data_IF_073470184078
#
_entry.id   IF_073470184078
#
_cell.length_a   1.000
_cell.length_b   1.000
_cell.length_c   1.000
_cell.angle_alpha   90.00
_cell.angle_beta   90.00
_cell.angle_gamma   90.00
#
_symmetry.space_group_name_H-M   'P 1'
#
loop_
_entity.id
_entity.type
_entity.pdbx_description
1 polymer ?
#
# COMPACT_ATOMS: atom_id res chain seq x y z
N UNK A 1 27.77 2.00 -9.37
CA UNK A 1 26.63 2.93 -9.89
C UNK A 1 26.39 3.83 -9.39
N UNK A 2 25.85 4.86 -9.63
CA UNK A 2 25.35 6.18 -9.26
C UNK A 2 24.35 5.44 -8.32
N UNK A 3 24.30 5.65 -7.11
CA UNK A 3 22.86 5.98 -6.18
C UNK A 3 21.64 6.61 -6.60
N UNK A 4 20.17 6.51 -6.43
CA UNK A 4 19.57 7.35 -6.62
C UNK A 4 18.87 8.16 -5.27
N UNK A 5 19.21 9.72 -5.34
CA UNK A 5 18.71 10.57 -4.44
C UNK A 5 17.61 10.08 -3.74
N UNK A 6 17.43 9.94 -2.44
CA UNK A 6 15.95 10.21 -2.05
C UNK A 6 15.72 11.10 -1.36
N UNK A 7 14.09 11.73 -1.34
CA UNK A 7 13.62 12.75 -0.10
C UNK A 7 12.47 12.05 0.20
N UNK A 8 12.22 12.28 1.58
CA UNK A 8 11.37 11.94 1.79
C UNK A 8 10.19 13.35 2.29
N UNK A 9 9.17 13.35 2.22
CA UNK A 9 7.83 13.76 2.42
C UNK A 9 6.77 13.56 3.33
N UNK A 10 7.16 14.32 4.09
CA UNK A 10 5.59 13.26 5.61
C UNK A 10 6.53 12.09 6.28
N UNK A 11 7.62 12.88 7.22
CA UNK A 11 8.03 11.91 8.20
C UNK A 11 7.19 11.25 9.35
N UNK A 12 6.42 12.12 9.78
CA UNK A 12 5.01 11.85 10.35
C UNK A 12 5.99 11.77 12.14
N UNK A 13 4.61 11.53 13.30
CA UNK A 13 5.84 11.16 14.71
C UNK A 13 6.72 10.06 15.09
N UNK A 14 7.20 10.02 15.36
CA UNK A 14 8.30 9.25 15.89
C UNK A 14 7.79 8.20 15.82
N UNK A 15 7.89 6.86 15.69
CA UNK A 15 7.19 5.47 15.90
C UNK A 15 7.39 5.00 17.19
N UNK A 16 8.03 5.70 18.17
CA UNK A 16 8.25 5.45 19.73
C UNK A 16 7.23 5.81 20.41
N UNK A 17 6.67 6.99 19.66
CA UNK A 17 5.16 8.11 20.26
C UNK A 17 4.33 7.93 19.13
N UNK A 18 3.40 6.85 19.38
CA UNK A 18 2.25 6.53 17.79
C UNK A 18 1.36 7.40 18.25
N UNK A 19 0.89 7.74 17.28
CA UNK A 19 -0.57 8.53 17.22
C UNK A 19 -1.96 7.66 16.72
N UNK A 20 -2.71 7.58 16.96
CA UNK A 20 -4.23 7.23 16.47
C UNK A 20 -3.98 7.15 14.41
N UNK A 21 -3.38 8.24 14.25
CA UNK A 21 -3.45 8.94 13.17
C UNK A 21 -2.17 8.70 12.18
N UNK A 22 -1.04 8.03 12.27
CA UNK A 22 0.25 7.59 11.91
C UNK A 22 0.39 6.23 12.40
N UNK A 23 0.93 6.19 11.22
CA UNK A 23 1.97 4.28 10.84
C UNK A 23 3.12 4.78 10.81
N UNK A 24 3.74 5.87 11.25
CA UNK A 24 5.12 6.13 10.70
C UNK A 24 5.50 5.58 9.34
N UNK A 25 5.07 5.82 8.74
CA UNK A 25 5.07 5.31 6.90
C UNK A 25 6.71 6.03 6.54
N UNK A 26 6.91 7.27 6.38
CA UNK A 26 7.85 8.02 6.45
C UNK A 26 9.41 7.03 7.25
N UNK A 27 9.07 6.59 8.01
CA UNK A 27 10.62 5.90 8.55
C UNK A 27 10.50 4.16 8.13
N UNK A 28 9.53 3.59 7.54
CA UNK A 28 9.23 2.68 7.12
C UNK A 28 9.74 2.33 5.62
N UNK A 29 9.50 3.84 5.09
CA UNK A 29 9.94 3.83 3.36
C UNK A 29 11.65 4.65 3.23
N UNK A 30 12.03 5.28 4.67
CA UNK A 30 13.77 5.43 4.50
C UNK A 30 14.46 4.40 4.85
N UNK A 31 14.10 3.51 6.16
CA UNK A 31 14.59 2.35 5.88
C UNK A 31 14.32 1.21 4.88
N UNK A 32 13.56 1.30 4.49
CA UNK A 32 13.32 0.16 3.03
C UNK A 32 14.56 1.30 2.28
N UNK A 33 14.83 2.51 1.62
CA UNK A 33 15.70 3.14 0.62
C UNK A 33 16.68 3.22 1.39
N UNK A 34 16.97 2.91 2.73
CA UNK A 34 18.49 2.72 3.68
C UNK A 34 19.07 1.12 3.61
N UNK A 35 17.79 0.49 3.25
CA UNK A 35 18.62 -0.64 3.14
C UNK A 35 18.71 -1.39 1.21
N UNK A 36 18.65 -0.52 0.55
CA UNK A 36 18.94 -0.36 -0.71
C UNK A 36 20.13 0.27 -0.86
N UNK A 37 20.90 -0.71 -1.81
CA UNK A 37 22.58 -0.80 -2.03
C UNK A 37 22.45 1.00 -3.32
N UNK A 38 21.45 0.34 -4.16
CA UNK A 38 20.85 1.90 -5.27
C UNK A 38 20.37 2.61 -4.52
N UNK A 39 20.11 2.94 -3.24
CA UNK A 39 19.20 4.46 -2.82
C UNK A 39 20.24 5.43 -1.82
N UNK A 40 20.23 6.38 -1.71
CA UNK A 40 20.50 7.05 -0.53
C UNK A 40 20.03 8.28 0.07
N UNK A 41 19.64 8.21 1.07
CA UNK A 41 18.47 9.51 1.86
C UNK A 41 19.14 10.66 1.83
N UNK A 42 18.82 11.72 1.17
CA UNK A 42 19.27 13.26 0.92
C UNK A 42 18.65 14.10 1.65
N UNK A 43 17.30 14.01 1.79
CA UNK A 43 16.78 15.13 2.38
C UNK A 43 15.32 14.47 3.24
N UNK A 44 14.26 15.41 4.35
CA UNK A 44 13.26 15.10 4.54
C UNK A 44 12.57 16.70 4.57
N UNK A 45 11.23 16.78 4.52
CA UNK A 45 10.58 17.50 4.76
C UNK A 45 9.61 17.31 5.56
N UNK A 46 8.96 17.91 6.80
CA UNK A 46 7.81 17.88 7.64
C UNK A 46 6.87 19.15 7.84
N UNK A 47 5.94 19.28 7.96
CA UNK A 47 5.17 20.73 7.83
C UNK A 47 5.29 20.95 9.76
N UNK A 48 5.56 19.86 10.85
CA UNK A 48 5.80 19.76 12.20
C UNK A 48 7.53 19.47 11.88
N UNK A 49 7.95 20.49 12.44
CA UNK A 49 9.37 20.67 12.50
C UNK A 49 10.01 19.34 13.44
N UNK A 50 9.65 19.69 14.85
CA UNK A 50 10.07 18.62 15.49
C UNK A 50 9.99 17.08 15.12
N UNK A 51 9.13 16.66 14.18
CA UNK A 51 8.65 15.56 13.23
C UNK A 51 10.06 15.39 12.61
N UNK A 52 10.16 16.39 11.55
CA UNK A 52 11.51 16.36 10.54
C UNK A 52 13.06 16.19 11.27
N UNK A 53 13.18 16.90 12.45
CA UNK A 53 14.07 16.92 13.40
C UNK A 53 14.46 15.65 14.22
N UNK A 54 13.53 14.83 14.39
CA UNK A 54 14.00 13.35 14.90
C UNK A 54 14.22 12.34 14.14
N UNK A 55 13.00 12.76 13.00
CA UNK A 55 13.50 11.72 11.66
C UNK A 55 14.96 11.76 11.19
N UNK A 56 15.24 13.05 10.77
CA UNK A 56 16.93 13.44 10.56
C UNK A 56 17.41 12.86 11.74
N UNK A 57 17.54 12.64 12.89
CA UNK A 57 18.55 12.41 14.14
C UNK A 57 18.42 10.73 13.68
N UNK A 58 17.29 9.95 13.58
CA UNK A 58 17.03 8.84 13.23
C UNK A 58 17.60 7.93 11.99
N UNK A 59 17.71 8.63 10.66
CA UNK A 59 18.64 8.55 9.58
C UNK A 59 20.04 9.62 9.29
N UNK A 60 20.49 9.73 10.47
CA UNK A 60 21.36 10.56 9.92
C UNK A 60 21.95 11.52 9.48
N UNK A 61 20.50 12.76 8.54
CA UNK A 61 20.65 13.35 7.70
C UNK A 61 21.16 14.85 8.42
N UNK A 62 21.95 15.43 7.71
CA UNK A 62 22.30 16.65 7.66
C UNK A 62 21.40 17.83 7.86
N UNK A 63 21.43 18.88 9.10
CA UNK A 63 20.09 19.59 9.18
C UNK A 63 20.04 20.68 8.25
N UNK A 64 20.81 21.23 7.12
CA UNK A 64 20.98 21.78 5.92
C UNK A 64 19.43 20.75 5.00
N UNK A 65 19.40 19.77 5.18
CA UNK A 65 18.58 19.00 4.87
C UNK A 65 17.14 18.34 5.56
N UNK A 66 16.50 18.92 6.28
CA UNK A 66 15.58 19.32 7.30
C UNK A 66 14.81 20.52 7.09
N UNK A 67 13.65 20.29 6.11
CA UNK A 67 12.82 21.57 6.22
C UNK A 67 11.34 21.01 6.68
N UNK A 68 10.35 22.29 6.58
CA UNK A 68 9.51 22.81 7.04
C UNK A 68 8.35 22.70 5.22
N UNK A 69 8.77 23.35 4.80
CA UNK A 69 8.50 23.05 3.33
C UNK A 69 9.08 22.28 2.09
N UNK A 70 8.26 21.72 1.58
CA UNK A 70 8.56 20.55 0.46
C UNK A 70 9.21 20.89 -1.18
N UNK A 71 8.96 22.37 -1.03
CA UNK A 71 9.26 23.23 -2.37
C UNK A 71 11.02 23.59 -1.83
N UNK A 72 11.29 23.63 -0.87
CA UNK A 72 12.80 24.44 -0.40
C UNK A 72 13.79 23.23 -0.03
N UNK A 73 12.94 21.90 0.40
CA UNK A 73 13.69 20.99 0.34
C UNK A 73 13.96 20.51 -1.39
N UNK A 74 13.12 20.56 -2.51
CA UNK A 74 13.47 20.56 -4.19
C UNK A 74 14.70 20.93 -4.41
N UNK A 75 14.48 22.61 -3.91
CA UNK A 75 15.25 23.61 -4.62
C UNK A 75 16.87 23.37 -3.69
N UNK A 76 16.95 23.06 -2.31
CA UNK A 76 18.32 22.13 -1.86
C UNK A 76 18.94 21.34 -2.52
N UNK A 77 18.19 20.06 -2.39
CA UNK A 77 18.28 19.22 -2.94
C UNK A 77 18.58 19.00 -4.24
N UNK A 78 17.71 18.77 -5.47
CA UNK A 78 17.25 18.14 -6.54
C UNK A 78 17.38 16.34 -6.74
N UNK A 79 16.51 15.88 -5.73
CA UNK A 79 16.79 14.34 -5.91
C UNK A 79 16.39 13.61 -6.44
N UNK A 80 16.58 12.72 -7.33
CA UNK A 80 16.13 11.13 -8.00
C UNK A 80 14.32 11.22 -8.27
N UNK A 81 14.40 11.02 -6.79
CA UNK A 81 12.95 10.25 -6.20
C UNK A 81 12.48 10.82 -4.79
N UNK A 82 11.19 11.30 -4.89
CA UNK A 82 10.03 11.99 -3.51
C UNK A 82 9.70 10.68 -3.41
N UNK A 83 9.62 10.19 -1.79
CA UNK A 83 8.75 9.19 -0.90
C UNK A 83 8.04 10.32 -0.64
N UNK A 84 6.30 10.44 -0.74
CA UNK A 84 5.00 11.14 0.17
C UNK A 84 4.33 10.28 1.04
N UNK A 85 4.72 10.64 2.23
CA UNK A 85 3.98 9.50 3.26
C UNK A 85 3.47 10.44 4.10
N UNK A 86 2.32 11.54 3.32
CA UNK A 86 1.51 12.52 4.00
C UNK A 86 -0.03 11.95 4.38
N UNK A 87 -1.00 12.62 4.78
CA UNK A 87 -2.07 11.79 4.16
C UNK A 87 -2.44 12.39 2.87
N UNK A 88 -4.02 11.72 2.60
CA UNK A 88 -4.47 10.85 1.28
C UNK A 88 -5.16 12.74 0.97
N UNK A 89 -5.48 13.23 1.48
CA UNK A 89 -5.74 15.02 1.03
C UNK A 89 -4.81 16.01 0.31
N UNK A 90 -3.34 15.79 0.58
CA UNK A 90 -2.54 16.32 0.87
C UNK A 90 -1.52 15.92 -0.21
N UNK A 91 -2.10 14.58 -0.92
CA UNK A 91 -0.81 13.70 -1.49
C UNK A 91 -1.19 14.32 -2.77
N UNK A 92 -2.11 15.47 -3.48
CA UNK A 92 -1.59 16.11 -4.79
C UNK A 92 -1.53 17.10 -4.89
N UNK A 93 -1.04 18.24 -3.95
CA UNK A 93 -0.59 19.43 -4.46
C UNK A 93 1.29 19.22 -4.52
N UNK A 94 1.46 17.99 -3.41
CA UNK A 94 2.60 17.48 -3.54
C UNK A 94 2.88 16.76 -4.77
N UNK A 95 2.69 15.85 -4.96
CA UNK A 95 2.84 15.13 -5.85
C UNK A 95 2.94 15.85 -7.36
N UNK A 96 2.05 17.03 -7.42
CA UNK A 96 1.86 17.91 -8.61
C UNK A 96 2.68 18.75 -8.75
N UNK A 97 3.36 19.24 -7.68
CA UNK A 97 4.62 20.43 -7.04
C UNK A 97 5.75 19.51 -7.39
N UNK A 98 6.16 18.38 -6.93
CA UNK A 98 7.60 17.86 -7.28
C UNK A 98 7.20 17.48 -8.88
N UNK A 99 5.94 16.76 -9.57
CA UNK A 99 6.19 16.55 -10.82
C UNK A 99 5.91 18.01 -11.74
N UNK A 100 5.93 19.27 -11.42
CA UNK A 100 6.15 20.38 -11.60
C UNK A 100 7.71 21.06 -11.56
N UNK A 101 8.43 20.81 -10.61
CA UNK A 101 9.84 21.46 -10.15
C UNK A 101 10.65 20.87 -11.24
N UNK A 102 10.54 19.99 -12.17
CA UNK A 102 11.59 19.35 -13.09
C UNK A 102 12.75 18.91 -12.82
N UNK A 103 12.99 18.23 -11.58
CA UNK A 103 14.01 17.90 -10.87
C UNK A 103 13.97 16.69 -10.05
N UNK A 104 12.62 15.77 -10.17
CA UNK A 104 12.17 14.70 -10.18
C UNK A 104 12.11 13.93 -11.12
N UNK A 105 12.41 12.29 -10.93
CA UNK A 105 12.87 11.36 -12.54
C UNK A 105 11.13 11.10 -11.43
N UNK A 106 11.06 10.25 -10.34
CA UNK A 106 10.66 9.25 -9.72
C UNK A 106 9.63 10.14 -8.50
N UNK A 107 8.33 9.62 -8.46
CA UNK A 107 7.75 9.99 -7.13
C UNK A 107 6.68 8.60 -6.89
N UNK A 108 6.98 8.03 -5.60
CA UNK A 108 6.61 7.06 -4.63
C UNK A 108 5.53 7.43 -3.70
N UNK A 109 4.32 7.24 -3.63
CA UNK A 109 3.40 7.92 -3.02
C UNK A 109 2.48 6.62 -2.52
N UNK A 110 2.10 7.11 -0.85
CA UNK A 110 1.65 6.31 0.28
C UNK A 110 -0.09 6.38 -0.63
N UNK A 111 -0.43 4.88 -0.09
CA UNK A 111 -2.39 4.55 -0.61
C UNK A 111 -3.02 5.53 0.64
N UNK A 112 -4.26 5.83 0.24
CA UNK A 112 -5.13 5.41 -0.78
C UNK A 112 -4.39 6.98 -2.08
N UNK A 113 -4.24 6.93 -3.56
CA UNK A 113 -3.81 7.86 -4.07
C UNK A 113 -3.98 8.90 -4.00
N UNK A 114 -5.65 9.43 -4.07
CA UNK A 114 -6.24 10.38 -3.25
C UNK A 114 -7.49 10.49 -2.94
N UNK A 115 -7.80 11.62 -2.01
CA UNK A 115 -9.41 11.62 -1.15
C UNK A 115 -10.09 11.91 -2.47
N UNK A 116 -10.03 11.81 -3.62
CA UNK A 116 -11.04 12.08 -4.17
C UNK A 116 -10.62 11.67 -5.78
N UNK A 117 -11.55 11.18 -6.74
CA UNK A 117 -10.92 10.41 -8.00
C UNK A 117 -10.39 11.86 -9.06
N UNK A 118 -11.01 13.03 -8.63
CA UNK A 118 -11.01 13.72 -9.77
C UNK A 118 -9.12 14.35 -9.59
N UNK A 119 -8.85 14.18 -7.70
CA UNK A 119 -7.34 14.48 -7.47
C UNK A 119 -6.41 13.69 -7.87
N UNK A 120 -6.81 12.16 -8.21
CA UNK A 120 -6.20 11.24 -8.72
C UNK A 120 -5.73 11.27 -10.18
N UNK A 121 -6.63 11.50 -10.61
CA UNK A 121 -6.52 11.81 -12.34
C UNK A 121 -5.58 12.93 -12.17
N UNK A 122 -5.62 14.19 -11.68
CA UNK A 122 -5.03 15.30 -11.95
C UNK A 122 -3.26 14.98 -11.56
N UNK A 123 -3.28 13.77 -10.58
CA UNK A 123 -1.83 13.29 -9.81
C UNK A 123 -1.12 12.49 -11.11
N UNK A 124 -1.69 12.15 -11.56
CA UNK A 124 -1.76 10.77 -12.65
C UNK A 124 -1.32 11.53 -14.18
N UNK A 125 -2.43 12.30 -14.66
CA UNK A 125 -1.89 13.07 -15.46
C UNK A 125 -1.25 13.82 -15.82
N UNK A 126 -0.27 14.80 -14.54
CA UNK A 126 0.49 15.92 -14.56
C UNK A 126 2.03 14.72 -14.79
N UNK A 127 2.15 13.79 -13.72
CA UNK A 127 3.55 12.90 -13.81
C UNK A 127 3.33 12.39 -15.67
N UNK A 128 2.56 11.44 -15.98
CA UNK A 128 2.69 11.14 -17.31
C UNK A 128 2.77 12.56 -18.42
N UNK A 129 2.56 13.75 -18.18
CA UNK A 129 2.96 14.60 -18.90
C UNK A 129 3.69 15.22 -18.73
N UNK A 130 5.09 15.26 -17.68
CA UNK A 130 5.79 15.99 -17.52
C UNK A 130 6.80 14.93 -17.25
N UNK A 131 6.36 12.91 -17.43
CA UNK A 131 7.45 12.03 -17.96
C UNK A 131 8.25 11.58 -17.17
N UNK A 132 7.20 11.94 -15.89
CA UNK A 132 8.12 11.76 -14.00
C UNK A 132 7.24 10.51 -13.63
N UNK A 133 7.63 9.73 -13.04
CA UNK A 133 7.31 7.94 -12.69
C UNK A 133 6.85 8.08 -11.39
N UNK A 134 5.40 7.97 -11.69
CA UNK A 134 4.34 7.56 -10.52
C UNK A 134 4.29 6.16 -10.17
N UNK A 135 4.40 6.21 -8.77
CA UNK A 135 3.88 4.56 -8.38
C UNK A 135 3.30 5.17 -6.88
N UNK A 136 2.40 4.30 -6.56
CA UNK A 136 1.72 3.80 -5.32
C UNK A 136 2.02 2.86 -4.00
N UNK A 137 2.60 2.97 -2.74
CA UNK A 137 2.68 1.64 -2.10
C UNK A 137 1.25 0.82 -1.95
N UNK A 138 2.03 -0.44 -2.69
CA UNK A 138 1.04 -1.32 -3.35
C UNK A 138 1.83 -2.86 -2.46
N UNK A 139 2.59 -2.55 -0.97
CA UNK A 139 3.68 -3.19 -0.10
C UNK A 139 2.98 -4.88 -0.35
N UNK A 140 1.30 -5.06 -0.43
CA UNK A 140 0.89 -6.15 0.12
C UNK A 140 0.89 -7.27 -0.99
N UNK A 141 1.44 -6.56 -2.71
CA UNK A 141 1.47 -7.49 -3.73
C UNK A 141 3.07 -8.08 -3.19
N UNK A 142 3.83 -8.18 -2.06
CA UNK A 142 4.94 -8.69 -2.09
C UNK A 142 5.25 -9.23 -1.00
N UNK A 143 3.76 -9.33 0.55
CA UNK A 143 3.77 -10.14 1.29
C UNK A 143 3.40 -11.67 1.03
N UNK A 144 4.34 -12.61 1.83
CA UNK A 144 4.57 -13.69 1.56
C UNK A 144 2.96 -14.22 1.75
N UNK A 145 2.16 -14.12 1.97
CA UNK A 145 0.75 -14.42 1.96
C UNK A 145 0.08 -14.41 0.74
N UNK A 146 -0.04 -13.48 0.48
CA UNK A 146 -0.37 -13.13 -0.93
C UNK A 146 0.67 -13.97 -2.39
N UNK A 147 1.70 -13.88 -2.26
CA UNK A 147 2.82 -14.06 -3.40
C UNK A 147 3.07 -15.60 -3.11
N UNK A 148 2.49 -16.25 -2.18
CA UNK A 148 2.18 -17.63 -2.00
C UNK A 148 0.27 -17.90 -2.48
N UNK A 149 -0.43 -17.56 -2.23
CA UNK A 149 -1.35 -17.56 -2.82
C UNK A 149 -1.37 -17.53 -4.27
N UNK A 150 -0.76 -16.40 -4.69
CA UNK A 150 -0.56 -16.39 -6.20
C UNK A 150 0.27 -17.54 -6.82
N UNK A 151 1.11 -17.81 -6.06
CA UNK A 151 1.69 -19.26 -6.96
C UNK A 151 0.85 -20.36 -6.69
N UNK A 152 0.52 -20.97 -5.82
CA UNK A 152 -0.92 -21.49 -5.73
C UNK A 152 -1.62 -21.94 -6.70
N UNK A 153 -2.29 -20.25 -7.11
CA UNK A 153 -3.33 -20.38 -8.01
C UNK A 153 -2.39 -20.67 -9.26
N UNK A 154 -1.33 -20.37 -9.80
CA UNK A 154 -1.01 -20.31 -11.28
C UNK A 154 -0.69 -21.44 -11.15
N UNK A 155 -0.21 -22.46 -10.21
CA UNK A 155 0.15 -23.93 -10.39
C UNK A 155 -1.03 -24.61 -10.71
N UNK A 156 -2.09 -23.91 -10.74
CA UNK A 156 -3.34 -25.07 -10.80
C UNK A 156 -4.18 -25.69 -9.18
N UNK A 157 -3.44 -25.19 -8.56
CA UNK A 157 -4.09 -25.71 -7.54
C UNK A 157 -5.66 -25.33 -6.49
N UNK A 158 -5.91 -24.77 -7.31
CA UNK A 158 -7.48 -25.01 -7.25
C UNK A 158 -8.55 -24.53 -8.62
N UNK A 159 -7.90 -25.16 -9.23
CA UNK A 159 -8.48 -25.12 -10.88
C UNK A 159 -8.61 -23.61 -11.13
N UNK A 160 -9.50 -23.66 -12.53
CA UNK A 160 -9.87 -22.40 -13.18
C UNK A 160 -10.43 -21.63 -11.92
N UNK A 161 -9.63 -20.11 -11.37
CA UNK A 161 -10.50 -19.09 -10.47
C UNK A 161 -11.46 -19.13 -11.11
N UNK A 162 -12.85 -18.50 -10.34
CA UNK A 162 -14.22 -18.64 -10.75
C UNK A 162 -14.20 -16.80 -9.71
N UNK A 163 -13.78 -17.25 -8.34
CA UNK A 163 -14.34 -15.52 -7.80
C UNK A 163 -13.28 -15.29 -6.72
N UNK A 164 -12.90 -13.73 -6.42
CA UNK A 164 -12.10 -13.00 -5.18
C UNK A 164 -13.01 -12.96 -4.48
N UNK A 165 -13.15 -13.31 -3.21
CA UNK A 165 -14.14 -12.73 -2.15
C UNK A 165 -13.12 -11.88 -1.18
N UNK A 166 -13.40 -10.89 -0.73
CA UNK A 166 -13.24 -10.03 0.27
C UNK A 166 -13.62 -9.66 1.47
N UNK A 167 -13.57 -10.39 2.67
CA UNK A 167 -14.18 -10.39 4.08
C UNK A 167 -13.48 -8.91 5.53
N UNK A 168 -12.77 -8.49 4.90
CA UNK A 168 -12.10 -7.56 5.88
C UNK A 168 -11.60 -6.44 5.72
N UNK A 169 -11.84 -5.33 6.48
CA UNK A 169 -11.21 -4.09 6.49
C UNK A 169 -12.63 -3.23 6.45
N UNK A 170 -12.08 -1.69 5.35
CA UNK A 170 -13.33 -1.12 5.10
C UNK A 170 -12.87 -1.17 3.32
N UNK A 171 -13.52 -0.04 2.62
CA UNK A 171 -13.31 -0.11 1.20
C UNK A 171 -12.52 1.19 0.61
N UNK A 172 -12.33 2.90 1.74
CA UNK A 172 -11.49 3.98 1.45
C UNK A 172 -10.03 3.21 1.84
N UNK A 173 -9.49 2.23 3.04
CA UNK A 173 -8.37 2.68 2.80
C UNK A 173 -8.12 1.44 2.79
N UNK A 174 -8.61 -0.05 3.65
CA UNK A 174 -8.23 -0.81 3.24
C UNK A 174 -8.06 -1.51 1.45
N UNK A 175 -9.40 -0.91 1.27
CA UNK A 175 -10.14 -1.44 -0.16
C UNK A 175 -8.88 -1.32 -1.43
N UNK A 176 -7.88 -0.29 -0.79
CA UNK A 176 -6.82 0.45 -2.13
C UNK A 176 -5.96 -0.95 -1.92
N UNK A 177 -5.84 -1.84 -1.11
CA UNK A 177 -5.00 -3.22 -1.14
C UNK A 177 -6.16 -4.02 -1.79
N UNK A 178 -7.23 -4.26 -0.86
CA UNK A 178 -7.45 -5.78 -0.74
C UNK A 178 -8.07 -5.15 -2.79
N UNK A 179 -8.97 -4.32 -3.39
CA UNK A 179 -9.56 -4.92 -4.49
C UNK A 179 -8.14 -4.23 -5.47
N UNK A 180 -6.77 -4.26 -5.12
CA UNK A 180 -6.06 -3.98 -5.80
C UNK A 180 -4.92 -5.81 -5.89
N UNK A 181 -5.28 -6.48 -4.95
CA UNK A 181 -5.11 -7.82 -5.05
C UNK A 181 -6.37 -8.73 -5.66
N UNK A 182 -6.97 -8.29 -5.55
CA UNK A 182 -8.56 -8.91 -6.36
C UNK A 182 -7.95 -8.83 -8.01
N UNK A 183 -7.24 -7.83 -8.04
CA UNK A 183 -6.48 -7.10 -9.81
C UNK A 183 -5.67 -8.74 -9.89
N UNK A 184 -4.51 -8.47 -8.76
CA UNK A 184 -3.58 -9.05 -8.72
C UNK A 184 -3.68 -10.59 -8.82
N UNK A 185 -4.12 -11.80 -8.46
CA UNK A 185 -4.66 -12.60 -8.56
C UNK A 185 -5.53 -13.25 -9.72
N UNK A 186 -6.10 -12.04 -10.52
CA UNK A 186 -6.69 -12.32 -11.57
C UNK A 186 -5.63 -11.32 -13.33
N UNK A 187 -4.50 -11.31 -12.69
CA UNK A 187 -3.49 -10.91 -13.78
C UNK A 187 -3.86 -8.94 -14.55
N UNK A 188 -4.56 -8.76 -13.21
CA UNK A 188 -4.32 -7.25 -13.43
C UNK A 188 -5.77 -7.04 -14.60
N UNK A 189 -6.54 -7.83 -14.61
CA UNK A 189 -7.90 -7.60 -15.79
C UNK A 189 -8.99 -6.74 -15.17
N UNK A 190 -9.11 -5.48 -16.23
CA UNK A 190 -10.14 -4.87 -15.36
C UNK A 190 -11.39 -5.26 -15.92
N UNK A 191 -12.28 -4.79 -14.78
CA UNK A 191 -14.07 -5.28 -14.46
C UNK A 191 -14.61 -5.02 -15.72
N UNK A 192 -15.36 -5.53 -16.17
CA UNK A 192 -16.21 -5.17 -17.75
C UNK A 192 -17.86 -4.32 -16.78
N UNK A 193 -18.36 -4.91 -15.63
CA UNK A 193 -19.17 -4.32 -14.99
C UNK A 193 -19.14 -4.35 -13.23
N UNK A 194 -19.50 -3.52 -12.83
CA UNK A 194 -19.47 -2.98 -11.37
C UNK A 194 -20.44 -2.84 -10.32
N UNK A 195 -21.86 -3.22 -9.58
CA UNK A 195 -22.65 -3.29 -8.76
C UNK A 195 -22.43 -2.87 -7.11
N UNK A 196 -22.23 -1.67 -6.70
CA UNK A 196 -21.88 -1.85 -5.33
C UNK A 196 -23.27 -0.89 -4.48
N UNK A 197 -23.10 -1.21 -3.33
CA UNK A 197 -23.63 0.23 -2.28
C UNK A 197 -23.02 0.31 -0.90
N UNK A 198 -22.66 1.57 -0.32
CA UNK A 198 -22.09 1.72 0.22
C UNK A 198 -23.11 2.71 1.34
N UNK A 199 -22.80 2.02 2.54
CA UNK A 199 -23.38 2.73 4.14
C UNK A 199 -22.60 3.51 4.72
N UNK A 200 -23.10 4.65 4.79
CA UNK A 200 -22.45 5.91 5.86
C UNK A 200 -24.13 6.55 6.90
N UNK A 201 -24.05 5.56 8.01
CA UNK A 201 -25.18 5.85 8.56
C UNK A 201 -24.49 6.23 9.95
N UNK A 202 -23.48 6.44 10.14
CA UNK A 202 -22.80 6.81 11.10
C UNK A 202 -21.57 8.04 10.85
N UNK A 203 -20.90 8.92 11.42
CA UNK A 203 -19.64 9.90 10.87
C UNK A 203 -18.34 9.10 11.25
N UNK A 204 -17.62 8.32 10.41
CA UNK A 204 -16.67 8.10 10.81
C UNK A 204 -15.45 8.87 9.10
N UNK A 205 -14.58 9.64 10.17
CA UNK A 205 -13.27 9.84 9.30
C UNK A 205 -11.97 9.31 10.10
N UNK A 206 -11.65 9.57 8.99
CA UNK A 206 -9.80 8.58 8.99
C UNK A 206 -8.78 9.64 8.29
N UNK A 207 -7.52 9.69 9.16
CA UNK A 207 -7.11 10.71 8.17
C UNK A 207 -7.73 12.00 7.29
N UNK A 208 -8.23 12.83 8.23
CA UNK A 208 -9.32 13.74 7.88
C UNK A 208 -10.45 13.61 6.93
N UNK A 209 -10.37 12.00 6.14
CA UNK A 209 -11.52 11.95 5.01
C UNK A 209 -12.62 11.39 5.93
N UNK A 210 -13.76 11.12 5.00
CA UNK A 210 -14.77 10.10 5.16
C UNK A 210 -15.02 9.10 4.96
N UNK A 211 -15.06 7.59 5.38
CA UNK A 211 -15.03 6.60 5.35
C UNK A 211 -15.70 6.03 5.39
N UNK A 212 -16.31 5.37 4.48
CA UNK A 212 -17.75 3.95 5.10
C UNK A 212 -17.60 3.77 6.27
N UNK A 213 -18.70 3.20 6.28
CA UNK A 213 -19.26 2.46 7.66
C UNK A 213 -19.07 0.59 7.58
N UNK A 214 -20.00 0.78 6.11
CA UNK A 214 -19.54 -1.09 5.48
C UNK A 214 -20.55 -0.33 3.81
N UNK A 215 -19.94 -1.34 3.27
CA UNK A 215 -19.68 -1.53 1.78
C UNK A 215 -19.69 -3.03 1.40
N UNK A 216 -21.07 -3.39 0.02
CA UNK A 216 -21.24 -4.58 -0.38
C UNK A 216 -21.37 -4.27 -1.53
N UNK A 217 -20.06 -5.02 -2.31
CA UNK A 217 -19.86 -4.81 -4.12
C UNK A 217 -19.63 -6.07 -4.66
N UNK A 218 -19.96 -6.40 -6.10
CA UNK A 218 -20.04 -7.09 -7.12
C UNK A 218 -19.54 -6.92 -8.30
N UNK A 219 -18.22 -7.34 -8.96
CA UNK A 219 -18.09 -6.99 -9.97
C UNK A 219 -17.70 -8.56 -11.27
N UNK A 220 -17.70 -8.56 -12.24
CA UNK A 220 -16.86 -9.02 -13.16
C UNK A 220 -15.92 -8.53 -14.02
N UNK A 221 -14.93 -9.72 -14.21
CA UNK A 221 -13.88 -9.54 -15.24
C UNK A 221 -14.14 -10.27 -16.79
N UNK A 222 -13.52 -9.74 -17.73
CA UNK A 222 -13.86 -10.19 -19.07
C UNK A 222 -13.14 -12.19 -19.37
N UNK A 223 -12.72 -12.35 -18.52
CA UNK A 223 -13.05 -13.72 -18.28
C UNK A 223 -14.01 -14.30 -17.48
N UNK A 224 -14.75 -14.11 -17.00
CA UNK A 224 -16.10 -14.74 -16.45
C UNK A 224 -15.50 -14.86 -14.53
N UNK A 225 -14.66 -14.24 -14.24
CA UNK A 225 -13.92 -14.08 -12.81
C UNK A 225 -14.79 -13.22 -12.41
N UNK A 226 -15.70 -13.16 -11.17
CA UNK A 226 -16.28 -12.56 -10.42
C UNK A 226 -15.14 -11.75 -9.14
N UNK A 227 -15.04 -10.59 -8.75
CA UNK A 227 -15.10 -10.35 -7.32
C UNK A 227 -16.49 -9.86 -6.76
N UNK A 228 -16.08 -10.10 -5.21
CA UNK A 228 -17.06 -10.40 -4.25
C UNK A 228 -16.79 -9.41 -2.61
N UNK A 229 -17.05 -8.12 -2.79
CA UNK A 229 -16.72 -7.29 -1.35
C UNK A 229 -17.60 -7.37 -0.10
N UNK A 230 -17.33 -7.48 1.18
CA UNK A 230 -18.77 -6.90 2.14
C UNK A 230 -17.59 -6.64 3.01
N UNK A 231 -17.46 -5.32 3.37
CA UNK A 231 -16.80 -5.14 4.64
C UNK A 231 -17.42 -4.19 5.68
N UNK A 232 -16.79 -3.72 7.05
CA UNK A 232 -17.37 -3.37 7.86
C UNK A 232 -18.67 -4.32 8.63
N UNK A 233 -19.75 -4.14 9.23
CA UNK A 233 -20.01 -4.79 9.83
C UNK A 233 -20.95 -6.12 8.77
N UNK A 234 -20.56 -6.02 7.86
CA UNK A 234 -20.76 -6.95 6.31
C UNK A 234 -19.92 -7.89 6.49
N UNK A 235 -18.55 -7.79 6.84
CA UNK A 235 -17.01 -8.11 6.82
C UNK A 235 -17.30 -9.67 7.03
N UNK A 236 -18.54 -10.38 8.06
CA UNK A 236 -18.56 -11.90 8.40
C UNK A 236 -18.93 -12.20 7.61
N UNK A 237 -19.76 -11.93 5.96
CA UNK A 237 -20.12 -12.74 4.91
C UNK A 237 -18.86 -13.33 4.24
N UNK A 238 -18.41 -13.26 4.49
CA UNK A 238 -16.99 -13.70 3.77
C UNK A 238 -15.85 -14.33 4.83
N UNK A 239 -16.06 -15.51 4.92
CA UNK A 239 -15.09 -16.63 6.21
C UNK A 239 -13.74 -16.23 6.46
N UNK A 240 -13.17 -15.78 5.30
CA UNK A 240 -11.95 -15.14 5.41
C UNK A 240 -11.46 -13.92 5.46
N UNK A 241 -10.27 -13.36 5.27
CA UNK A 241 -9.57 -11.88 4.47
C UNK A 241 -9.74 -11.74 3.48
N UNK A 242 -9.59 -12.54 3.12
CA UNK A 242 -9.80 -12.79 1.29
C UNK A 242 -9.62 -14.49 0.77
N UNK A 243 -10.45 -14.67 0.41
CA UNK A 243 -10.52 -16.16 -0.31
C UNK A 243 -10.72 -16.34 -2.14
N UNK A 244 -9.98 -17.18 -2.44
CA UNK A 244 -9.94 -17.83 -3.73
C UNK A 244 -10.92 -18.77 -4.04
N UNK A 245 -11.65 -18.80 -4.86
CA UNK A 245 -12.66 -19.50 -5.11
C UNK A 245 -12.31 -20.29 -6.45
N UNK A 246 -11.80 -21.54 -6.75
CA UNK A 246 -11.62 -22.29 -7.46
C UNK A 246 -12.89 -23.01 -8.16
N UNK A 247 -12.32 -23.62 -9.32
CA UNK A 247 -13.20 -25.16 -9.69
C UNK A 247 -13.00 -25.98 -9.07
N UNK A 248 -11.68 -26.69 -8.48
CA UNK A 248 -11.45 -28.12 -7.94
C UNK A 248 -11.11 -27.50 -6.33
N UNK A 249 -10.79 -26.07 -5.85
CA UNK A 249 -10.46 -26.15 -4.33
C UNK A 249 -10.93 -24.17 -3.82
N UNK A 250 -10.36 -23.89 -2.92
CA UNK A 250 -10.18 -22.92 -2.27
C UNK A 250 -9.15 -22.27 -1.77
N UNK A 251 -8.42 -21.02 -1.72
CA UNK A 251 -6.92 -20.48 -0.88
C UNK A 251 -7.51 -19.75 -0.14
N UNK A 252 -7.54 -19.84 1.11
CA UNK A 252 -8.03 -18.49 2.08
C UNK A 252 -6.68 -18.11 2.96
N UNK A 253 -6.86 -16.61 2.78
CA UNK A 253 -5.68 -15.68 3.18
C UNK A 253 -6.65 -15.38 4.84
N UNK A 254 -6.64 -15.63 5.77
CA UNK A 254 -6.79 -15.39 7.26
C UNK A 254 -6.80 -14.25 8.01
N UNK A 255 -7.58 -13.26 8.59
CA UNK A 255 -7.65 -12.58 10.08
C UNK A 255 -6.12 -12.80 10.67
N UNK A 256 -5.76 -11.32 11.06
CA UNK A 256 -4.46 -11.87 11.98
C UNK A 256 -5.12 -12.61 13.36
N UNK A 257 -4.02 -13.68 13.97
CA UNK A 257 -4.42 -13.70 14.97
C UNK A 257 -5.20 -15.50 14.82
N UNK A 258 -5.82 -15.79 13.39
CA UNK A 258 -5.87 -17.24 13.07
C UNK A 258 -4.60 -18.45 13.33
N UNK A 259 -5.09 -19.51 13.32
CA UNK A 259 -4.27 -20.60 13.95
C UNK A 259 -3.12 -20.79 12.25
N UNK A 260 -3.50 -20.16 11.25
CA UNK A 260 -2.55 -20.18 10.29
C UNK A 260 -3.10 -19.02 9.07
N UNK A 261 -2.37 -18.19 8.36
CA UNK A 261 -2.30 -17.16 7.70
C UNK A 261 -3.06 -17.68 6.35
N UNK A 262 -2.16 -18.73 5.64
CA UNK A 262 -2.85 -18.90 4.61
C UNK A 262 -3.22 -20.47 4.77
N UNK A 263 -4.39 -20.67 3.76
CA UNK A 263 -5.08 -22.24 3.79
C UNK A 263 -5.20 -22.71 2.39
N UNK A 264 -4.98 -23.93 2.09
CA UNK A 264 -5.41 -24.62 1.13
C UNK A 264 -6.48 -25.60 1.05
N UNK A 265 -7.52 -25.45 0.75
CA UNK A 265 -8.74 -26.27 0.37
C UNK A 265 -9.16 -27.36 -0.36
N UNK A 266 -9.06 -28.26 -0.60
CA UNK A 266 -9.42 -29.06 -1.64
C UNK A 266 -10.16 -30.56 -0.77
N UNK A 267 -11.58 -31.18 -1.73
CA UNK A 267 -12.37 -32.29 -1.40
C UNK A 267 -12.01 -33.09 -0.25
N UNK A 268 -12.22 -31.93 1.01
CA UNK A 268 -12.66 -32.36 2.09
C UNK A 268 -11.44 -32.10 3.05
N UNK A 269 -10.23 -31.59 2.45
CA UNK A 269 -8.76 -31.30 3.22
C UNK A 269 -8.66 -29.96 3.63
N UNK A 270 -8.00 -29.78 4.71
CA UNK A 270 -7.45 -28.46 4.54
C UNK A 270 -5.97 -28.19 4.83
N UNK A 271 -5.28 -27.40 4.34
CA UNK A 271 -3.64 -27.72 4.66
C UNK A 271 -3.18 -26.13 5.42
N UNK A 272 -2.69 -25.62 6.12
CA UNK A 272 -1.87 -24.69 6.30
C UNK A 272 -0.80 -24.64 5.83
N UNK A 273 -0.64 -24.25 4.86
CA UNK A 273 0.87 -22.95 3.92
C UNK A 273 1.79 -22.57 4.92
N UNK A 274 3.02 -22.63 4.74
CA UNK A 274 3.96 -21.62 5.44
C UNK A 274 4.44 -20.58 4.69
N UNK A 275 3.89 -19.72 5.23
CA UNK A 275 4.18 -18.30 4.61
C UNK A 275 5.47 -17.30 5.89
N UNK A 276 5.88 -18.12 6.26
CA UNK A 276 7.46 -17.56 7.27
C UNK A 276 7.80 -17.08 8.36
N UNK A 277 5.88 -17.14 8.88
CA UNK A 277 5.26 -16.49 10.00
C UNK A 277 4.86 -14.82 9.16
N UNK A 278 4.86 -14.56 8.12
CA UNK A 278 4.31 -13.44 7.84
C UNK A 278 2.50 -13.29 7.93
N UNK A 279 1.88 -12.26 8.37
CA UNK A 279 0.51 -12.37 8.38
C UNK A 279 0.15 -11.01 7.05
N UNK A 280 -1.61 -10.82 7.17
CA UNK A 280 -1.53 -10.15 5.89
C UNK A 280 -1.16 -8.04 6.26
N UNK A 281 -0.94 -8.17 7.40
CA UNK A 281 -0.09 -6.68 8.06
C UNK A 281 1.50 -6.71 8.64
N UNK A 282 2.08 -7.57 8.07
CA UNK A 282 3.29 -8.11 8.71
C UNK A 282 4.16 -8.89 8.68
N UNK A 283 5.84 -8.94 8.72
CA UNK A 283 6.15 -10.14 9.33
C UNK A 283 6.74 -10.54 10.60
N UNK A 284 7.58 -11.40 10.64
CA UNK A 284 7.51 -11.96 12.49
C UNK A 284 9.25 -11.06 13.19
N UNK A 285 9.95 -10.60 12.20
CA UNK A 285 11.03 -10.48 12.63
C UNK A 285 11.00 -8.97 12.75
N UNK A 286 10.99 -8.43 14.00
CA UNK A 286 11.47 -6.88 14.45
C UNK A 286 12.58 -6.63 14.16
N UNK A 287 13.55 -7.21 13.70
CA UNK A 287 15.06 -7.14 13.34
C UNK A 287 14.94 -5.68 12.16
N UNK A 288 13.94 -5.16 11.79
CA UNK A 288 13.95 -3.73 11.39
C UNK A 288 13.55 -3.42 12.33
N UNK A 289 14.20 -1.70 12.42
CA UNK A 289 14.50 -0.84 13.56
C UNK A 289 12.79 -0.17 12.99
N UNK A 290 12.36 -0.30 12.00
CA UNK A 290 10.52 0.41 11.91
C UNK A 290 9.70 -0.16 10.93
N UNK A 291 10.05 -1.77 11.02
CA UNK A 291 9.43 -2.90 10.55
C UNK A 291 8.86 -2.98 8.96
N UNK A 292 10.30 -2.09 8.30
CA UNK A 292 10.39 -2.37 7.20
C UNK A 292 10.40 -2.48 5.89
N UNK A 293 10.25 -4.79 6.18
CA UNK A 293 10.45 -5.48 5.29
C UNK A 293 9.42 -5.63 4.03
N UNK A 294 7.77 -5.34 4.34
CA UNK A 294 7.03 -5.28 3.10
C UNK A 294 7.38 -4.22 1.99
N UNK A 295 7.80 -2.83 2.61
CA UNK A 295 8.11 -1.62 1.83
C UNK A 295 10.23 -1.97 0.94
N UNK A 296 10.50 -2.67 1.50
CA UNK A 296 11.57 -3.45 1.26
C UNK A 296 11.43 -3.47 -0.17
N UNK A 297 10.89 -4.64 -0.49
CA UNK A 297 10.45 -5.12 -1.52
C UNK A 297 9.48 -4.39 -2.50
N UNK A 298 8.67 -3.74 -2.03
CA UNK A 298 8.05 -2.96 -2.64
C UNK A 298 9.17 -1.44 -2.97
N UNK A 299 9.68 -1.16 -2.69
CA UNK A 299 11.02 0.04 -3.28
C UNK A 299 11.50 -0.86 -4.03
N UNK A 300 12.50 -2.14 -3.65
CA UNK A 300 12.80 -2.80 -4.60
C UNK A 300 12.35 -2.63 -6.44
N UNK A 301 11.18 -2.96 -6.46
CA UNK A 301 10.34 -2.68 -7.45
C UNK A 301 9.90 -1.51 -8.25
N UNK A 302 10.57 -0.34 -7.10
CA UNK A 302 9.93 0.91 -7.65
C UNK A 302 11.51 1.59 -8.43
N UNK A 303 12.53 0.74 -7.35
CA UNK A 303 13.87 1.54 -8.02
C UNK A 303 14.49 0.16 -9.15
N UNK A 304 14.30 -0.86 -9.23
CA UNK A 304 14.45 -1.87 -10.89
C UNK A 304 13.73 -1.40 -11.89
#
# INVERSE_FOLDING_TARGET
MSQYSVAIVGTGPDPSNPTVEGFAMGYRHAEAYGNDDDCRLVACADVVRENAEAFAEAFDLVDDAVVEEYEAMLDAVEPDVVSVCVPPAIHEPIVVGCARSGVVSAIHCEKPIAHTWASAQRMVGTCWRRGVQLTFNRQRRFARPFTEAKRLLDDGEIGALRRVEIGWGDFYDTGAHTVDLAGMFNDDRPAEWVIAQLDYREEDRRFGAHQENQMWAQWEYGNGVHGLLSTGEGASMVDAALLLRGSDGEIRINEFGAESTLELRREGTSEAVDVGGEHIHGTPHDDDRFGSRLQDRSVASVVD
#
